data_IF_277154834759
#
_entry.id   IF_277154834759
#
_cell.length_a   1.000
_cell.length_b   1.000
_cell.length_c   1.000
_cell.angle_alpha   90.00
_cell.angle_beta   90.00
_cell.angle_gamma   90.00
#
_symmetry.space_group_name_H-M   'P 1'
#
loop_
_entity.id
_entity.type
_entity.pdbx_description
1 polymer ?
#
# COMPACT_ATOMS: atom_id res chain seq x y z
N UNK A 1 0.62 0.47 -5.03
CA UNK A 1 1.24 0.38 -7.00
C UNK A 1 2.37 0.76 -6.92
N UNK A 2 3.20 0.56 -7.87
CA UNK A 2 4.62 1.29 -8.11
C UNK A 2 4.70 1.58 -9.02
N UNK A 3 5.36 2.96 -9.02
CA UNK A 3 5.43 4.09 -9.92
C UNK A 3 4.47 4.78 -10.63
N UNK A 4 3.12 5.28 -9.74
CA UNK A 4 2.42 6.05 -9.77
C UNK A 4 2.15 7.28 -8.70
N UNK A 5 2.31 8.31 -9.45
CA UNK A 5 3.09 9.35 -7.82
C UNK A 5 1.28 9.88 -7.59
N UNK A 6 1.84 10.27 -6.30
CA UNK A 6 0.32 11.03 -5.60
C UNK A 6 -1.36 9.87 -6.05
N UNK A 7 -1.23 8.87 -6.21
CA UNK A 7 -2.33 7.99 -6.31
C UNK A 7 -2.30 6.88 -4.79
N UNK A 8 -3.52 6.90 -4.07
CA UNK A 8 -3.81 6.39 -3.19
C UNK A 8 -5.24 5.15 -2.97
N UNK A 9 -4.93 4.00 -3.28
CA UNK A 9 -6.09 2.87 -3.43
C UNK A 9 -6.46 2.24 -2.16
N UNK A 10 -7.77 2.36 -1.80
CA UNK A 10 -8.25 2.33 -0.66
C UNK A 10 -8.77 0.71 -0.81
N UNK A 11 -8.09 -0.28 -0.57
CA UNK A 11 -8.96 -1.28 -0.52
C UNK A 11 -8.96 -2.29 1.42
N UNK A 12 -10.20 -3.00 0.87
CA UNK A 12 -10.44 -3.30 2.66
C UNK A 12 -9.59 -4.76 3.06
N UNK A 13 -10.04 -5.21 4.21
CA UNK A 13 -9.52 -6.64 4.69
C UNK A 13 -10.63 -7.86 3.96
N UNK A 14 -9.87 -9.07 3.71
CA UNK A 14 -10.92 -10.11 2.98
C UNK A 14 -11.59 -10.62 4.29
N UNK A 15 -10.79 -10.68 5.34
CA UNK A 15 -10.57 -11.60 6.44
C UNK A 15 -11.52 -10.75 7.65
N UNK A 16 -11.70 -9.70 8.12
CA UNK A 16 -11.78 -8.68 8.61
C UNK A 16 -12.99 -7.88 8.46
N UNK A 17 -12.83 -6.65 9.05
CA UNK A 17 -14.49 -5.69 8.68
C UNK A 17 -13.11 -4.06 7.97
N UNK A 18 -14.17 -4.83 6.69
CA UNK A 18 -13.53 -3.46 5.25
C UNK A 18 -12.93 -2.07 5.85
N UNK A 19 -14.23 -1.66 6.60
CA UNK A 19 -13.49 -0.18 7.29
C UNK A 19 -12.54 0.08 8.04
N UNK A 20 -11.71 -1.51 8.57
CA UNK A 20 -10.87 -1.13 9.51
C UNK A 20 -9.34 -0.47 8.84
N UNK A 21 -9.61 -1.35 7.57
CA UNK A 21 -8.20 -1.12 6.16
C UNK A 21 -8.43 -0.04 5.98
N UNK A 22 -9.73 0.57 5.45
CA UNK A 22 -9.78 1.81 4.73
C UNK A 22 -9.69 2.75 6.15
N UNK A 23 -9.70 2.84 7.41
CA UNK A 23 -9.74 3.94 8.22
C UNK A 23 -8.14 3.91 8.59
N UNK A 24 -7.75 2.88 8.14
CA UNK A 24 -5.87 2.85 8.25
C UNK A 24 -4.90 3.61 7.14
N UNK A 25 -5.90 3.17 6.33
CA UNK A 25 -5.47 4.15 4.90
C UNK A 25 -5.23 5.16 4.70
N UNK A 26 -6.50 6.08 5.06
CA UNK A 26 -7.10 7.40 5.37
C UNK A 26 -6.28 8.02 6.74
N UNK A 27 -5.84 6.98 7.55
CA UNK A 27 -4.62 7.61 8.38
C UNK A 27 -3.28 7.92 7.88
N UNK A 28 -3.04 6.75 7.03
CA UNK A 28 -1.19 6.94 6.39
C UNK A 28 -1.75 8.39 5.80
N UNK A 29 -2.37 8.29 4.93
CA UNK A 29 -2.73 9.65 3.71
C UNK A 29 -2.69 10.47 4.23
N UNK A 30 -3.28 11.15 5.12
CA UNK A 30 -3.00 12.10 6.38
C UNK A 30 -1.89 12.28 6.76
N UNK A 31 -1.28 11.41 7.54
CA UNK A 31 -0.04 11.55 8.08
C UNK A 31 1.25 11.83 6.35
N UNK A 32 1.19 11.65 5.69
CA UNK A 32 1.44 11.60 4.21
C UNK A 32 1.48 13.53 3.83
N UNK A 33 0.34 13.34 3.90
CA UNK A 33 -0.05 14.88 3.47
C UNK A 33 0.89 15.90 4.15
N UNK A 34 0.55 15.52 5.46
CA UNK A 34 1.33 16.63 6.21
C UNK A 34 2.29 16.37 6.21
N UNK A 35 3.28 15.78 6.18
CA UNK A 35 4.65 15.39 5.79
C UNK A 35 5.25 15.96 4.41
N UNK A 36 4.60 16.14 3.59
CA UNK A 36 4.80 16.26 2.18
C UNK A 36 4.31 18.05 2.48
N UNK A 37 3.47 18.78 3.03
CA UNK A 37 3.34 20.01 3.67
C UNK A 37 4.20 21.03 3.97
N UNK A 38 4.60 20.01 4.90
CA UNK A 38 6.29 20.59 5.85
C UNK A 38 7.02 20.50 5.04
N UNK A 39 7.62 19.72 4.06
CA UNK A 39 8.55 19.62 3.18
C UNK A 39 8.72 20.20 1.68
N UNK A 40 7.35 20.95 1.83
CA UNK A 40 7.16 21.14 0.25
C UNK A 40 6.94 20.25 -1.03
N UNK A 41 6.65 19.12 -0.73
CA UNK A 41 7.12 18.24 -1.96
C UNK A 41 5.58 18.18 -2.39
N UNK A 42 5.90 18.18 -3.69
CA UNK A 42 4.37 18.15 -4.52
C UNK A 42 4.05 16.99 -4.89
N UNK A 43 5.06 16.05 -4.55
CA UNK A 43 4.92 14.50 -5.31
C UNK A 43 5.71 13.34 -4.85
N UNK A 44 4.56 12.18 -4.24
CA UNK A 44 5.67 11.32 -3.48
C UNK A 44 4.97 10.07 -4.55
N UNK A 45 6.05 9.18 -4.97
CA UNK A 45 5.87 8.08 -6.06
C UNK A 45 6.32 6.85 -5.32
N UNK A 46 5.75 5.58 -4.88
CA UNK A 46 6.18 4.31 -4.57
C UNK A 46 7.14 4.12 -5.72
N UNK A 47 8.19 3.20 -5.27
CA UNK A 47 9.14 3.00 -6.23
C UNK A 47 9.35 1.72 -6.08
N UNK A 48 9.36 0.55 -6.58
CA UNK A 48 9.44 -1.40 -6.13
C UNK A 48 10.96 -1.05 -6.21
N UNK A 49 11.76 -1.90 -5.09
CA UNK A 49 13.04 -2.00 -5.08
C UNK A 49 14.11 -3.08 -6.09
N UNK A 50 14.51 -3.13 -6.61
CA UNK A 50 15.71 -4.10 -7.53
C UNK A 50 15.61 -5.16 -6.67
N UNK A 51 15.51 -5.40 -5.72
CA UNK A 51 15.32 -6.96 -5.47
C UNK A 51 14.42 -7.32 -4.88
N UNK A 52 13.16 -6.79 -5.24
CA UNK A 52 11.57 -7.64 -4.57
C UNK A 52 11.61 -8.55 -6.53
N UNK A 53 12.19 -9.41 -6.41
CA UNK A 53 11.98 -10.66 -7.34
C UNK A 53 10.92 -10.75 -7.22
N UNK A 54 10.23 -11.92 -6.14
CA UNK A 54 9.04 -12.29 -6.12
C UNK A 54 7.62 -11.93 -6.20
N UNK A 55 6.91 -12.06 -6.93
CA UNK A 55 5.50 -11.33 -6.84
C UNK A 55 4.53 -12.47 -6.72
N UNK A 56 3.52 -12.44 -6.08
CA UNK A 56 2.63 -13.27 -5.43
C UNK A 56 1.26 -12.54 -5.98
N UNK A 57 0.27 -13.27 -6.01
CA UNK A 57 -1.64 -13.00 -6.65
C UNK A 57 -2.02 -13.32 -4.82
N UNK A 58 -2.24 -11.93 -4.22
CA UNK A 58 -3.04 -11.83 -3.14
C UNK A 58 -4.41 -11.78 -2.94
N UNK A 59 -4.98 -11.96 -3.84
CA UNK A 59 -6.71 -12.13 -3.88
C UNK A 59 -6.67 -14.16 -4.34
N UNK A 60 -6.01 -14.44 -4.48
CA UNK A 60 -6.10 -16.24 -5.07
C UNK A 60 -6.98 -16.87 -4.05
N UNK A 61 -6.79 -16.76 -2.67
CA UNK A 61 -7.68 -16.96 -1.34
C UNK A 61 -9.15 -16.71 -1.12
N UNK A 62 -9.61 -15.99 -2.18
CA UNK A 62 -10.37 -14.96 -2.60
C UNK A 62 -11.89 -15.72 -3.39
N UNK A 63 -12.88 -16.31 -2.62
CA UNK A 63 -14.14 -17.34 -2.89
C UNK A 63 -14.86 -16.51 -4.70
N UNK A 64 -14.43 -15.53 -4.67
CA UNK A 64 -15.65 -14.91 -5.45
C UNK A 64 -14.94 -15.21 -6.90
N UNK A 65 -16.24 -15.93 -7.71
CA UNK A 65 -15.58 -16.25 -9.30
C UNK A 65 -15.18 -15.04 -10.19
N UNK A 66 -16.08 -13.99 -10.17
CA UNK A 66 -15.62 -12.61 -10.84
C UNK A 66 -13.94 -12.34 -10.85
N UNK A 67 -13.82 -12.42 -9.10
CA UNK A 67 -12.54 -12.36 -8.48
C UNK A 67 -11.26 -13.15 -9.07
N UNK A 68 -11.46 -14.55 -9.17
CA UNK A 68 -10.92 -15.26 -10.15
C UNK A 68 -10.81 -15.52 -10.94
N UNK A 69 -11.68 -14.97 -12.01
CA UNK A 69 -11.38 -14.83 -13.50
C UNK A 69 -10.89 -13.94 -13.78
N UNK A 70 -10.47 -12.81 -13.12
CA UNK A 70 -9.91 -11.22 -12.97
C UNK A 70 -8.57 -11.19 -12.41
N UNK A 71 -7.95 -12.29 -11.64
CA UNK A 71 -7.00 -12.46 -11.28
C UNK A 71 -5.74 -11.71 -11.32
N UNK A 72 -5.61 -12.49 -12.92
CA UNK A 72 -4.46 -11.96 -13.24
C UNK A 72 -4.26 -10.18 -13.77
N UNK A 73 -5.53 -9.54 -13.39
CA UNK A 73 -5.44 -8.45 -13.73
C UNK A 73 -5.47 -7.07 -12.62
N UNK A 74 -5.27 -8.12 -11.39
CA UNK A 74 -5.10 -7.63 -10.20
C UNK A 74 -3.83 -6.87 -9.94
N UNK A 75 -3.62 -6.03 -9.47
CA UNK A 75 -1.53 -6.07 -8.86
C UNK A 75 -1.63 -7.36 -7.86
N UNK A 76 -0.10 -7.33 -8.14
CA UNK A 76 0.81 -8.63 -7.28
C UNK A 76 1.29 -8.10 -6.05
N UNK A 77 1.45 -7.98 -5.25
CA UNK A 77 2.24 -8.35 -3.96
C UNK A 77 3.31 -8.69 -4.11
N UNK A 78 4.87 -8.30 -3.56
CA UNK A 78 5.96 -8.60 -2.97
C UNK A 78 6.58 -8.95 -1.78
N UNK A 79 7.97 -9.76 -1.54
CA UNK A 79 7.73 -10.70 -0.50
C UNK A 79 7.94 -10.02 0.82
N UNK A 80 8.37 -8.42 0.62
CA UNK A 80 9.00 -7.93 1.62
C UNK A 80 8.28 -6.64 1.98
N UNK A 81 7.61 -5.99 2.96
CA UNK A 81 7.05 -4.86 3.55
C UNK A 81 7.58 -3.42 2.28
N UNK A 82 7.17 -2.60 2.47
CA UNK A 82 5.91 -2.73 2.06
C UNK A 82 4.76 -3.10 0.64
N UNK A 83 5.59 -3.94 0.46
CA UNK A 83 4.73 -4.63 -1.14
C UNK A 83 4.41 -6.08 -0.04
N UNK A 84 3.73 -6.36 0.76
CA UNK A 84 3.32 -7.36 1.18
C UNK A 84 2.01 -7.14 1.99
N UNK A 85 0.92 -7.58 1.47
CA UNK A 85 -0.43 -7.51 2.23
C UNK A 85 -0.72 -8.91 2.93
N UNK A 86 0.01 -8.54 4.28
CA UNK A 86 -0.39 -9.35 5.69
C UNK A 86 -1.79 -9.95 5.79
N UNK A 87 -2.86 -8.96 5.32
CA UNK A 87 -4.17 -9.13 5.95
C UNK A 87 -4.45 -9.11 7.78
N UNK A 88 -3.55 -8.41 8.61
CA UNK A 88 -3.04 -8.49 10.10
C UNK A 88 -3.58 -6.73 10.23
N UNK A 89 -4.87 -6.83 10.67
CA UNK A 89 -4.88 -5.63 11.20
C UNK A 89 -4.02 -4.90 11.87
N UNK A 90 -3.43 -5.75 13.05
CA UNK A 90 -2.79 -5.40 14.12
C UNK A 90 -1.14 -4.64 13.67
N UNK A 91 -0.41 -5.25 12.83
CA UNK A 91 0.76 -5.25 11.94
C UNK A 91 0.51 -4.05 11.59
N UNK A 92 -0.59 -4.04 10.89
CA UNK A 92 -0.59 -2.63 9.71
C UNK A 92 -1.40 -1.56 10.56
N UNK A 93 -1.51 -1.72 11.69
CA UNK A 93 -1.72 -0.30 12.74
C UNK A 93 -0.57 0.31 13.02
N UNK A 94 0.26 -0.53 13.73
CA UNK A 94 1.58 -0.53 14.05
C UNK A 94 2.49 0.04 12.44
N UNK A 95 2.42 -0.20 11.51
CA UNK A 95 3.35 0.21 10.70
C UNK A 95 2.58 1.40 10.13
N UNK A 96 1.05 1.76 10.13
CA UNK A 96 0.59 3.47 9.80
C UNK A 96 0.75 4.24 10.80
N UNK A 97 0.93 4.14 11.79
CA UNK A 97 1.06 5.00 13.10
C UNK A 97 2.62 4.88 13.01
N UNK A 98 3.20 4.37 13.27
CA UNK A 98 4.97 4.34 13.41
C UNK A 98 5.96 4.11 12.46
N UNK A 99 5.72 3.87 11.28
CA UNK A 99 6.74 3.70 10.36
C UNK A 99 7.01 5.00 9.45
N UNK A 100 8.51 4.88 9.11
CA UNK A 100 9.01 6.45 8.47
C UNK A 100 8.35 6.21 7.23
N UNK A 101 7.83 7.65 6.74
CA UNK A 101 7.50 7.61 5.19
C UNK A 101 9.02 8.00 4.75
N UNK A 102 9.83 8.52 4.99
CA UNK A 102 10.90 8.55 3.90
C UNK A 102 11.87 7.35 4.14
N UNK A 103 11.33 5.74 4.19
CA UNK A 103 12.24 4.65 3.88
C UNK A 103 13.01 4.13 3.22
N UNK A 104 12.60 4.97 2.05
CA UNK A 104 13.58 4.47 0.62
C UNK A 104 12.68 3.88 -0.33
N UNK A 105 11.15 3.49 0.11
CA UNK A 105 10.22 3.04 -0.79
C UNK A 105 9.22 4.57 -1.20
N UNK A 106 9.35 4.90 -0.76
CA UNK A 106 8.61 6.58 -1.60
C UNK A 106 9.94 7.31 -2.11
N UNK A 107 9.59 7.80 -3.05
CA UNK A 107 10.27 9.21 -3.55
C UNK A 107 9.86 10.12 -3.76
N UNK A 108 9.52 11.74 -3.05
CA UNK A 108 9.25 12.65 -3.17
C UNK A 108 10.04 14.21 -3.86
N UNK A 109 9.14 14.18 -4.78
CA UNK A 109 9.38 15.89 -5.08
C UNK A 109 8.92 16.71 -5.24
N UNK A 110 9.63 18.03 -5.23
CA UNK A 110 9.22 18.96 -5.16
C UNK A 110 8.84 19.88 -6.56
N UNK A 111 8.64 19.17 -7.83
CA UNK A 111 8.47 19.21 -9.13
C UNK A 111 7.18 19.23 -9.70
#
# INVERSE_FOLDING_TARGET
>A
YSDIPNFVNSFGYINASWTLKADLTSTYLCRLIKHMDQNNYLSACPKKPLDVDETYDWLKDFSSGYIQRSIGLHPQQGSKKPWVNYQDYIKDWFDVKFSKLEDGNLVFSKD
#
